data_IF_345216856969
#
_entry.id   IF_345216856969
#
_cell.length_a   1.000
_cell.length_b   1.000
_cell.length_c   1.000
_cell.angle_alpha   90.00
_cell.angle_beta   90.00
_cell.angle_gamma   90.00
#
_symmetry.space_group_name_H-M   'P 1'
#
loop_
_entity.id
_entity.type
_entity.pdbx_description
1 polymer ?
#
# COMPACT_ATOMS: atom_id res chain seq x y z
N UNK A 1 13.64 0.22 -9.12
CA UNK A 1 14.21 -0.72 -10.32
C UNK A 1 12.91 -0.65 -11.14
N UNK A 2 13.05 -0.35 -12.68
CA UNK A 2 11.67 -1.07 -13.35
C UNK A 2 12.31 -2.61 -14.39
N UNK A 3 11.33 -3.62 -13.71
CA UNK A 3 11.44 -4.57 -14.11
C UNK A 3 10.56 -4.85 -15.57
N UNK A 4 10.80 -5.02 -16.36
CA UNK A 4 10.06 -5.61 -17.37
C UNK A 4 10.02 -7.09 -17.85
N UNK A 5 8.76 -7.55 -17.84
CA UNK A 5 8.84 -9.21 -17.84
C UNK A 5 8.23 -9.57 -19.12
N UNK A 6 7.87 -11.09 -19.16
CA UNK A 6 7.29 -11.29 -20.28
C UNK A 6 6.00 -11.41 -20.11
N UNK A 7 5.16 -10.69 -19.05
CA UNK A 7 4.03 -10.50 -18.92
C UNK A 7 2.93 -9.17 -19.96
N UNK A 8 2.40 -9.91 -21.08
CA UNK A 8 1.98 -8.89 -21.77
C UNK A 8 1.28 -7.85 -20.97
N UNK A 9 1.76 -6.30 -22.05
CA UNK A 9 0.94 -5.37 -21.76
C UNK A 9 1.07 -5.00 -20.00
N UNK A 10 1.94 -5.57 -19.63
CA UNK A 10 2.17 -5.03 -17.75
C UNK A 10 3.65 -4.51 -17.82
N UNK A 11 4.12 -3.37 -17.61
CA UNK A 11 5.09 -3.42 -16.45
C UNK A 11 5.16 -3.64 -15.20
N UNK A 12 6.16 -3.83 -14.32
CA UNK A 12 6.26 -3.89 -12.94
C UNK A 12 7.75 -2.97 -12.40
N UNK A 13 6.65 -1.79 -11.90
CA UNK A 13 8.27 -1.05 -11.14
C UNK A 13 7.97 -1.58 -9.33
N UNK A 14 9.42 -2.02 -9.19
CA UNK A 14 9.86 -1.91 -8.01
C UNK A 14 10.65 -0.90 -7.33
N UNK A 15 10.67 -0.71 -6.31
CA UNK A 15 11.15 0.49 -5.33
C UNK A 15 10.61 0.28 -3.99
N UNK A 16 12.38 0.08 -2.96
CA UNK A 16 11.85 0.05 -1.68
C UNK A 16 11.07 1.38 -1.13
N UNK A 17 11.80 2.73 -1.75
CA UNK A 17 10.90 3.91 -1.30
C UNK A 17 9.63 4.41 -2.08
N UNK A 18 8.69 4.10 -1.75
CA UNK A 18 7.22 4.10 -2.52
C UNK A 18 7.19 5.82 -2.78
N UNK A 19 7.51 6.58 -2.72
CA UNK A 19 7.20 7.97 -2.68
C UNK A 19 8.00 8.07 -4.33
N UNK A 20 9.67 7.28 -4.71
CA UNK A 20 10.16 7.08 -5.53
C UNK A 20 8.96 6.50 -6.70
N UNK A 21 8.63 4.99 -6.29
CA UNK A 21 8.43 4.73 -6.89
C UNK A 21 7.00 5.05 -7.67
N UNK A 22 6.22 5.87 -7.01
CA UNK A 22 4.95 6.64 -6.88
C UNK A 22 5.06 7.74 -8.34
N UNK A 23 6.21 8.38 -8.02
CA UNK A 23 7.12 9.60 -8.98
C UNK A 23 7.79 8.81 -10.62
N UNK A 24 7.67 7.75 -10.51
CA UNK A 24 8.54 6.70 -11.71
C UNK A 24 6.74 5.98 -12.30
N UNK A 25 6.25 5.60 -11.91
CA UNK A 25 4.89 5.17 -12.28
C UNK A 25 3.78 6.50 -12.78
N UNK A 26 3.80 7.58 -12.66
CA UNK A 26 2.87 9.40 -12.86
C UNK A 26 3.69 9.22 -13.89
N UNK A 27 5.16 9.16 -14.10
CA UNK A 27 6.23 9.61 -15.09
C UNK A 27 5.88 9.07 -16.32
N UNK A 28 6.18 7.63 -16.01
CA UNK A 28 5.50 6.23 -17.10
C UNK A 28 4.64 6.41 -17.68
N UNK A 29 3.50 6.38 -16.62
CA UNK A 29 2.14 6.82 -17.42
C UNK A 29 2.11 8.07 -18.33
N UNK A 30 2.04 9.27 -17.98
CA UNK A 30 2.25 10.32 -19.03
C UNK A 30 3.43 10.21 -20.51
N UNK A 31 4.57 9.63 -19.89
CA UNK A 31 5.30 9.61 -21.47
C UNK A 31 4.54 8.01 -22.36
N UNK A 32 4.11 7.40 -21.55
CA UNK A 32 3.25 6.52 -22.59
C UNK A 32 1.81 7.17 -22.90
N UNK A 33 1.56 7.84 -22.40
CA UNK A 33 0.32 8.87 -22.96
C UNK A 33 0.60 10.00 -23.96
N UNK A 34 2.03 10.86 -23.88
CA UNK A 34 2.48 11.65 -24.57
C UNK A 34 3.44 10.38 -26.24
N UNK A 35 3.47 9.78 -25.99
CA UNK A 35 4.39 8.52 -27.45
C UNK A 35 5.53 8.98 -27.92
N UNK A 36 5.85 10.55 -27.30
CA UNK A 36 7.41 10.61 -27.26
C UNK A 36 8.75 10.36 -26.02
N UNK A 37 8.97 9.33 -26.76
CA UNK A 37 10.28 8.96 -25.50
C UNK A 37 11.29 9.34 -25.86
N UNK A 38 12.30 10.18 -25.27
CA UNK A 38 13.53 10.52 -25.38
C UNK A 38 13.90 11.44 -24.06
N UNK A 39 15.82 11.56 -24.10
CA UNK A 39 15.48 11.58 -22.66
C UNK A 39 15.62 13.12 -22.14
N UNK A 40 15.22 13.92 -22.90
CA UNK A 40 14.90 15.53 -22.32
C UNK A 40 13.71 15.38 -21.81
N UNK A 41 12.46 14.78 -22.99
CA UNK A 41 11.17 14.33 -22.65
C UNK A 41 10.89 13.29 -21.26
N UNK A 42 11.71 12.35 -21.08
CA UNK A 42 12.17 11.55 -19.58
C UNK A 42 11.99 12.96 -18.62
N UNK A 43 13.08 13.11 -18.98
CA UNK A 43 13.75 14.25 -17.47
C UNK A 43 12.33 15.26 -17.37
N UNK A 44 11.67 16.12 -18.16
CA UNK A 44 10.56 17.26 -18.11
C UNK A 44 9.62 16.03 -17.25
N UNK A 45 9.12 14.89 -17.57
CA UNK A 45 8.17 14.39 -16.93
C UNK A 45 8.53 13.32 -15.48
N UNK A 46 9.82 13.29 -15.15
CA UNK A 46 9.97 12.89 -14.31
C UNK A 46 10.03 14.15 -13.22
N UNK A 47 10.25 15.03 -13.89
CA UNK A 47 10.11 16.59 -12.11
C UNK A 47 8.43 16.87 -12.31
N UNK A 48 7.40 16.52 -13.45
CA UNK A 48 6.31 17.19 -13.38
C UNK A 48 5.88 16.48 -12.30
N UNK A 49 6.02 14.96 -12.34
CA UNK A 49 5.55 14.02 -11.61
C UNK A 49 6.40 14.19 -10.06
N UNK A 50 7.73 14.15 -9.76
CA UNK A 50 7.90 14.88 -8.59
C UNK A 50 6.88 15.87 -7.91
N UNK A 51 6.64 17.05 -8.37
CA UNK A 51 5.72 18.20 -8.24
C UNK A 51 5.08 17.98 -7.65
N UNK A 52 4.25 17.04 -8.51
CA UNK A 52 2.49 16.55 -8.35
C UNK A 52 2.56 15.55 -7.02
N UNK A 53 3.76 14.92 -6.81
CA UNK A 53 3.84 13.97 -5.90
C UNK A 53 3.95 14.82 -4.09
N UNK A 54 4.48 15.69 -4.54
CA UNK A 54 5.16 16.74 -3.44
C UNK A 54 4.06 17.68 -3.11
N UNK A 55 2.95 17.97 -4.31
CA UNK A 55 1.86 18.92 -3.51
C UNK A 55 0.86 18.10 -3.22
N UNK A 56 0.78 16.54 -3.44
CA UNK A 56 -0.03 15.49 -2.97
C UNK A 56 0.03 15.07 -1.31
N UNK A 57 1.29 15.58 -1.45
CA UNK A 57 2.19 14.52 0.04
C UNK A 57 1.84 16.34 0.88
N UNK A 58 1.90 17.21 0.73
CA UNK A 58 1.09 18.36 1.39
C UNK A 58 0.04 18.49 1.83
N UNK A 59 -0.77 18.08 0.33
CA UNK A 59 -2.40 18.14 0.76
C UNK A 59 -2.86 17.32 1.88
N UNK A 60 -2.07 15.83 1.80
CA UNK A 60 -2.75 14.70 2.21
C UNK A 60 -1.91 14.90 3.95
N UNK A 61 -0.96 15.59 4.43
CA UNK A 61 -0.91 16.31 5.55
C UNK A 61 -1.71 17.23 6.18
N UNK A 62 -2.01 18.18 5.13
CA UNK A 62 -2.69 19.23 5.62
C UNK A 62 -4.09 18.31 5.99
N UNK A 63 -4.53 17.53 5.44
CA UNK A 63 -6.05 17.20 5.63
C UNK A 63 -6.07 16.84 6.68
N UNK A 64 -4.99 15.49 6.62
CA UNK A 64 -4.66 14.82 8.27
C UNK A 64 -4.73 15.30 9.40
N UNK A 65 -3.77 16.58 9.35
CA UNK A 65 -4.53 17.61 10.43
C UNK A 65 -5.78 18.70 10.89
N UNK A 66 -5.93 18.69 9.57
CA UNK A 66 -6.94 19.13 9.56
C UNK A 66 -8.03 18.11 9.92
N UNK A 67 -8.68 16.49 9.49
CA UNK A 67 -9.34 15.91 10.07
C UNK A 67 -9.62 15.14 11.33
N UNK A 68 -8.23 15.15 11.98
CA UNK A 68 -7.84 15.33 13.39
C UNK A 68 -8.04 16.39 14.58
N UNK A 69 -8.58 17.28 14.01
CA UNK A 69 -8.42 18.84 14.66
C UNK A 69 -7.02 18.21 15.76
N UNK A 70 -6.37 18.33 15.25
CA UNK A 70 -4.40 18.52 16.01
C UNK A 70 -3.96 19.89 15.24
N UNK A 71 -3.67 20.77 16.12
CA UNK A 71 -3.50 22.00 15.40
C UNK A 71 -1.66 22.13 16.48
N UNK A 72 -0.97 23.27 15.64
CA UNK A 72 0.56 23.77 16.19
C UNK A 72 1.44 22.54 15.92
N UNK A 73 1.52 21.55 14.93
CA UNK A 73 2.27 20.57 13.96
C UNK A 73 3.26 21.53 13.46
N UNK A 74 4.36 21.12 13.67
CA UNK A 74 5.44 21.38 12.59
C UNK A 74 5.33 21.21 11.19
N UNK A 75 5.57 21.97 10.11
CA UNK A 75 5.38 22.12 8.45
C UNK A 75 5.58 20.62 8.11
N UNK A 76 7.17 20.72 8.38
CA UNK A 76 8.39 19.40 8.03
C UNK A 76 7.30 18.33 8.80
N UNK A 77 7.14 17.92 9.84
CA UNK A 77 5.80 16.88 10.15
C UNK A 77 4.83 16.46 9.63
N UNK A 78 4.32 17.76 9.44
CA UNK A 78 2.95 17.48 8.45
C UNK A 78 3.72 17.24 6.71
N UNK A 79 4.31 17.10 6.60
CA UNK A 79 5.50 16.68 5.37
C UNK A 79 5.18 15.49 5.44
N UNK A 80 5.87 14.65 6.60
CA UNK A 80 6.37 13.63 6.89
C UNK A 80 4.96 12.77 7.27
N UNK A 81 3.97 13.03 7.49
CA UNK A 81 2.53 13.02 7.96
C UNK A 81 2.50 12.55 6.24
N UNK A 82 1.95 13.21 5.27
CA UNK A 82 1.65 12.80 4.25
C UNK A 82 2.62 11.95 3.07
N UNK A 83 3.70 11.75 3.33
CA UNK A 83 4.48 10.86 3.11
C UNK A 83 3.87 9.32 3.19
N UNK A 84 3.16 8.88 4.54
CA UNK A 84 2.82 7.90 5.06
C UNK A 84 1.20 7.42 3.78
N UNK A 85 1.04 8.51 3.55
CA UNK A 85 -0.07 8.71 2.28
C UNK A 85 -0.01 7.48 1.23
N UNK A 86 1.34 7.52 1.10
CA UNK A 86 2.03 6.76 -0.22
C UNK A 86 2.57 5.15 0.42
N UNK A 87 2.61 5.28 1.98
CA UNK A 87 2.60 3.84 2.46
C UNK A 87 1.81 2.70 2.74
N UNK A 88 2.23 1.82 2.72
CA UNK A 88 1.19 0.29 3.17
C UNK A 88 1.88 -0.28 4.32
N UNK A 89 1.57 -0.60 5.23
CA UNK A 89 1.71 -1.72 6.27
C UNK A 89 0.37 -2.74 6.25
N UNK A 90 0.92 -3.96 6.46
CA UNK A 90 -0.17 -4.72 6.61
C UNK A 90 -1.42 -4.96 6.07
N UNK A 91 -2.17 -3.99 4.88
CA UNK A 91 -2.26 -3.98 3.48
C UNK A 91 -3.22 -2.71 4.36
N UNK A 92 -2.88 -1.78 4.99
CA UNK A 92 -3.66 -0.24 5.70
C UNK A 92 -2.91 0.61 5.14
N UNK A 93 -3.22 1.86 4.46
CA UNK A 93 -2.66 2.94 4.18
C UNK A 93 -2.62 3.09 5.69
N UNK A 94 -1.09 3.87 5.92
CA UNK A 94 -0.30 4.34 7.25
C UNK A 94 -0.92 5.76 7.89
N UNK A 95 -1.08 6.29 7.01
CA UNK A 95 -2.24 7.62 7.09
C UNK A 95 -3.21 7.48 7.35
N UNK A 96 -4.08 6.83 6.90
CA UNK A 96 -5.51 6.46 6.97
C UNK A 96 -5.77 5.53 8.51
N UNK A 97 -4.98 5.02 8.96
CA UNK A 97 -4.62 4.15 10.53
C UNK A 97 -4.14 5.13 11.29
N UNK A 98 -3.20 6.22 10.98
CA UNK A 98 -2.47 7.32 12.00
C UNK A 98 -3.67 8.16 12.53
N UNK A 99 -5.06 8.37 11.47
CA UNK A 99 -5.62 9.16 11.19
C UNK A 99 -6.83 8.41 12.42
N UNK A 100 -7.49 7.43 12.51
CA UNK A 100 -8.39 6.63 12.81
C UNK A 100 -7.80 6.71 14.12
N UNK A 101 -6.28 5.98 14.37
CA UNK A 101 -5.71 5.92 16.08
C UNK A 101 -5.78 7.41 16.61
N UNK A 102 -5.43 8.01 15.82
CA UNK A 102 -5.47 10.04 16.37
C UNK A 102 -7.18 9.64 17.05
N UNK A 103 -8.48 9.52 16.42
CA UNK A 103 -9.60 10.04 16.59
C UNK A 103 -9.92 8.81 17.59
N UNK A 104 -9.25 7.33 17.79
CA UNK A 104 -9.57 6.20 18.64
C UNK A 104 -9.00 6.94 20.35
N UNK A 105 -7.97 7.57 20.14
CA UNK A 105 -7.35 8.53 21.03
C UNK A 105 -7.66 9.10 21.83
N UNK A 106 -8.65 10.27 20.92
CA UNK A 106 -9.20 11.72 21.51
C UNK A 106 -10.69 11.02 22.23
N UNK A 107 -11.28 9.67 21.87
CA UNK A 107 -12.44 9.34 22.67
C UNK A 107 -12.10 8.65 23.86
N UNK A 108 -11.17 7.82 23.83
CA UNK A 108 -10.88 7.02 24.68
C UNK A 108 -10.18 8.02 26.01
N UNK A 109 -9.40 9.05 25.50
CA UNK A 109 -8.89 10.12 26.59
C UNK A 109 -9.88 11.07 27.11
N UNK A 110 -10.87 11.28 26.49
CA UNK A 110 -12.39 11.77 26.43
C UNK A 110 -13.40 11.36 28.11
N UNK A 111 -13.29 9.56 27.69
CA UNK A 111 -13.81 9.02 28.37
C UNK A 111 -13.07 9.00 29.79
N UNK A 112 -11.72 9.02 29.97
CA UNK A 112 -10.90 8.53 30.80
C UNK A 112 -10.68 10.22 31.81
N UNK A 113 -11.17 11.09 31.23
CA UNK A 113 -11.14 12.45 31.83
C UNK A 113 -9.41 12.83 31.44
N UNK A 114 -9.25 12.48 30.65
CA UNK A 114 -7.46 13.07 30.03
C UNK A 114 -7.97 14.26 28.67
N UNK A 115 -6.50 14.44 28.22
CA UNK A 115 -5.94 15.54 27.52
C UNK A 115 -6.71 14.97 26.06
N UNK A 116 -7.92 14.91 25.67
CA UNK A 116 -8.15 14.27 24.58
C UNK A 116 -7.39 15.20 23.37
N UNK A 117 -6.77 15.89 23.09
CA UNK A 117 -6.22 16.65 22.19
C UNK A 117 -4.44 16.68 22.21
N UNK A 118 -4.13 16.44 23.38
CA UNK A 118 -2.76 15.35 23.49
C UNK A 118 -2.59 13.80 22.75
N UNK A 119 -3.44 13.35 23.01
CA UNK A 119 -4.10 11.69 23.11
C UNK A 119 -4.40 12.06 21.27
N UNK A 120 -5.03 12.89 20.95
CA UNK A 120 -5.21 12.92 19.18
C UNK A 120 -3.93 12.68 18.39
N UNK A 121 -2.70 13.68 19.11
CA UNK A 121 -1.81 14.31 18.82
C UNK A 121 -0.52 13.31 18.62
N UNK A 122 -0.78 12.45 20.24
CA UNK A 122 0.33 11.16 20.15
C UNK A 122 -0.22 10.12 18.81
N UNK A 123 -1.49 9.52 19.20
CA UNK A 123 -2.33 8.87 17.84
C UNK A 123 -1.51 9.49 16.68
N UNK A 124 -1.97 10.41 16.20
CA UNK A 124 -1.53 11.06 14.88
C UNK A 124 0.01 10.70 14.32
N UNK A 125 0.88 11.10 15.49
CA UNK A 125 2.04 10.70 15.38
C UNK A 125 2.63 8.97 15.81
N UNK A 126 1.94 8.12 16.15
CA UNK A 126 2.96 7.38 16.56
C UNK A 126 3.61 6.56 15.62
N UNK A 127 3.05 6.53 14.70
CA UNK A 127 3.61 5.88 13.37
C UNK A 127 4.51 6.77 12.44
N UNK A 128 4.76 8.00 12.90
CA UNK A 128 5.87 8.97 11.78
C UNK A 128 7.31 8.83 11.67
N UNK A 129 7.66 7.77 11.91
CA UNK A 129 8.71 6.94 11.71
C UNK A 129 8.51 6.21 10.56
N UNK A 130 7.96 5.64 10.30
CA UNK A 130 7.37 5.13 8.46
C UNK A 130 7.72 6.01 7.76
N UNK A 131 7.44 7.34 7.62
CA UNK A 131 7.86 8.00 6.88
C UNK A 131 9.20 8.28 6.20
N UNK A 132 10.51 7.42 6.98
CA UNK A 132 11.86 7.75 6.90
C UNK A 132 12.27 6.51 6.66
N UNK A 133 11.43 5.31 7.21
CA UNK A 133 12.29 3.99 6.90
C UNK A 133 13.21 3.95 5.62
N UNK A 134 12.78 4.01 4.47
CA UNK A 134 13.85 3.83 3.02
C UNK A 134 14.54 4.58 3.14
N UNK A 135 14.82 5.88 3.90
CA UNK A 135 16.35 6.87 4.01
C UNK A 135 17.34 6.69 4.70
N UNK A 136 16.66 6.21 6.19
CA UNK A 136 16.98 5.91 7.06
C UNK A 136 17.19 4.33 7.68
N UNK A 137 18.26 3.87 8.44
CA UNK A 137 18.31 2.41 9.18
C UNK A 137 17.77 2.77 10.33
N UNK A 138 16.77 1.28 10.96
CA UNK A 138 16.51 1.79 12.01
C UNK A 138 14.89 1.17 12.90
N UNK A 139 14.46 0.87 13.39
CA UNK A 139 13.21 0.99 13.73
C UNK A 139 12.23 2.25 13.51
N UNK A 140 11.27 1.90 13.08
CA UNK A 140 10.09 2.96 13.06
C UNK A 140 9.92 3.59 13.98
N UNK A 141 9.85 3.49 15.13
CA UNK A 141 10.09 3.29 16.53
C UNK A 141 10.59 4.58 16.88
N UNK A 142 12.30 4.15 17.06
CA UNK A 142 13.54 5.25 17.33
C UNK A 142 13.49 6.22 15.89
N UNK A 143 13.41 6.44 14.84
CA UNK A 143 12.94 7.33 13.69
C UNK A 143 12.07 8.21 14.70
N UNK A 144 11.01 7.36 14.50
CA UNK A 144 9.63 8.46 15.04
C UNK A 144 9.71 9.23 16.42
N UNK A 145 10.27 8.08 16.90
CA UNK A 145 11.04 9.48 18.13
C UNK A 145 12.00 10.75 17.97
N UNK A 146 13.08 10.43 17.71
CA UNK A 146 14.04 11.16 16.93
C UNK A 146 13.82 12.37 15.92
N UNK A 147 12.33 11.98 15.33
CA UNK A 147 12.03 13.26 14.68
C UNK A 147 11.09 14.06 15.88
N UNK A 148 9.98 13.00 16.35
CA UNK A 148 8.82 13.77 17.83
C UNK A 148 10.29 15.16 18.51
N UNK A 149 11.35 14.59 18.71
CA UNK A 149 12.60 15.40 19.58
C UNK A 149 13.31 16.28 18.57
N UNK A 150 13.57 16.35 17.64
CA UNK A 150 13.73 17.53 16.57
C UNK A 150 12.81 18.36 16.45
N UNK A 151 11.26 18.13 16.33
CA UNK A 151 10.50 19.13 16.35
C UNK A 151 10.16 19.63 17.71
N UNK A 152 10.52 18.96 19.18
CA UNK A 152 10.36 20.12 20.52
C UNK A 152 8.70 19.42 20.64
N UNK A 153 8.52 18.20 20.59
CA UNK A 153 6.93 17.35 20.65
C UNK A 153 7.14 17.34 22.22
N UNK A 154 6.18 17.00 23.25
CA UNK A 154 5.86 17.03 24.41
C UNK A 154 6.90 15.76 24.78
N UNK A 155 7.32 15.16 26.11
CA UNK A 155 8.18 14.28 26.77
C UNK A 155 7.03 13.11 26.83
N UNK A 156 5.42 13.37 26.79
CA UNK A 156 4.80 12.63 27.19
C UNK A 156 4.11 11.67 25.62
N UNK A 157 4.31 12.87 24.64
CA UNK A 157 4.02 12.43 23.18
C UNK A 157 5.13 11.31 23.04
N UNK A 158 6.22 12.04 23.31
CA UNK A 158 7.36 10.86 22.70
C UNK A 158 7.69 9.66 23.50
N UNK A 159 7.21 10.04 24.83
CA UNK A 159 7.25 8.74 25.13
C UNK A 159 5.56 7.62 24.48
N UNK A 160 4.85 7.91 24.46
CA UNK A 160 3.85 7.65 23.68
C UNK A 160 3.95 6.95 22.07
N UNK A 161 5.12 7.32 21.66
CA UNK A 161 5.63 7.21 20.16
C UNK A 161 6.36 5.85 20.46
N UNK A 162 7.21 6.47 21.69
CA UNK A 162 8.52 5.25 21.78
C UNK A 162 7.30 3.53 22.30
N UNK A 163 6.83 3.76 23.51
CA UNK A 163 6.01 2.61 23.95
C UNK A 163 4.93 2.15 23.44
N UNK A 164 4.59 2.50 22.21
CA UNK A 164 3.25 2.08 21.15
C UNK A 164 3.49 0.73 20.89
N UNK A 165 4.82 -0.20 20.53
CA UNK A 165 5.14 -1.49 20.59
C UNK A 165 5.05 -2.35 21.63
N UNK A 166 5.51 -1.93 22.95
CA UNK A 166 6.10 -2.65 23.74
C UNK A 166 7.49 -2.59 24.02
N UNK A 167 8.36 -1.77 23.02
CA UNK A 167 9.66 -2.02 22.79
C UNK A 167 10.53 -1.48 24.48
N UNK A 168 9.55 -0.45 25.33
CA UNK A 168 9.51 0.57 26.93
C UNK A 168 8.08 0.16 27.25
N UNK A 169 8.56 -0.08 28.74
CA UNK A 169 7.18 -0.01 28.98
C UNK A 169 6.34 1.47 29.26
N UNK A 170 5.10 1.03 29.01
CA UNK A 170 4.27 2.61 28.89
C UNK A 170 4.14 3.01 30.35
N UNK A 171 5.05 4.01 30.88
CA UNK A 171 4.58 4.41 32.28
C UNK A 171 3.69 5.91 32.31
N UNK A 172 2.88 6.21 30.86
CA UNK A 172 1.88 7.24 30.99
C UNK A 172 0.46 6.63 30.48
N UNK A 173 -0.71 7.01 31.13
CA UNK A 173 -1.85 6.78 30.30
C UNK A 173 -2.38 6.95 29.32
N UNK A 174 -1.65 8.26 28.77
CA UNK A 174 -1.36 8.35 27.20
C UNK A 174 -0.82 7.45 26.36
N UNK A 175 0.69 7.08 27.14
CA UNK A 175 1.07 5.63 26.00
C UNK A 175 0.41 4.13 26.13
N UNK A 176 -0.57 3.79 27.06
CA UNK A 176 -1.63 3.11 27.21
C UNK A 176 -2.81 3.28 25.83
N UNK A 177 -2.98 4.50 26.21
CA UNK A 177 -3.96 4.51 25.57
C UNK A 177 -3.64 4.77 23.24
N UNK A 178 -2.32 5.10 23.66
CA UNK A 178 -1.57 4.98 22.17
C UNK A 178 -2.05 3.61 21.70
N UNK A 179 -0.96 2.59 22.39
CA UNK A 179 -1.12 1.26 22.10
C UNK A 179 -2.53 0.70 22.44
N UNK A 180 -3.54 0.63 23.11
CA UNK A 180 -4.85 0.35 22.85
C UNK A 180 -5.87 0.66 21.32
N UNK A 181 -5.45 2.13 21.15
CA UNK A 181 -6.15 2.80 19.88
C UNK A 181 -5.16 1.79 18.81
N UNK A 182 -4.13 1.66 18.73
CA UNK A 182 -3.45 1.20 17.81
C UNK A 182 -4.06 -0.45 17.67
N UNK A 183 -4.45 -0.69 18.83
CA UNK A 183 -4.21 -2.28 19.04
C UNK A 183 -6.18 -2.39 17.83
N UNK A 184 -7.03 -1.88 18.46
CA UNK A 184 -8.42 -1.48 18.38
C UNK A 184 -8.29 -1.20 16.64
N UNK A 185 -7.71 -0.60 16.10
CA UNK A 185 -7.60 -0.11 14.17
C UNK A 185 -6.85 -1.09 13.99
N UNK A 186 -6.00 -1.83 14.56
CA UNK A 186 -5.35 -2.80 13.69
C UNK A 186 -5.91 -4.26 13.94
N UNK A 187 -6.68 -4.32 14.46
CA UNK A 187 -7.77 -5.79 14.83
C UNK A 187 -9.33 -5.54 13.69
N UNK A 188 -9.35 -4.47 13.26
CA UNK A 188 -10.56 -4.28 12.74
C UNK A 188 -10.74 -5.21 11.59
N UNK A 189 -12.15 -5.63 11.44
CA UNK A 189 -12.64 -6.45 10.37
C UNK A 189 -12.03 -5.90 8.82
N UNK A 190 -11.21 -6.51 8.19
CA UNK A 190 -10.61 -5.77 6.87
C UNK A 190 -9.60 -5.18 6.91
N UNK A 191 -9.08 -5.07 7.99
CA UNK A 191 -8.14 -3.95 8.59
C UNK A 191 -6.55 -4.90 8.16
N UNK A 192 -6.83 -6.27 8.32
CA UNK A 192 -6.01 -7.02 8.34
C UNK A 192 -6.30 -8.41 6.80
N UNK A 193 -6.12 -7.64 5.70
CA UNK A 193 -6.36 -8.50 4.86
C UNK A 193 -5.03 -9.20 4.23
N UNK A 194 -4.82 -10.70 4.11
CA UNK A 194 -3.98 -11.33 3.62
C UNK A 194 -2.27 -11.03 3.99
N UNK A 195 -1.74 -11.74 4.64
CA UNK A 195 -0.36 -11.69 5.07
C UNK A 195 0.64 -11.82 3.19
N UNK A 196 1.26 -11.41 2.94
CA UNK A 196 2.13 -10.56 0.90
C UNK A 196 2.34 -12.26 1.32
N UNK A 197 3.28 -13.63 2.00
CA UNK A 197 3.27 -14.86 1.55
C UNK A 197 2.06 -15.57 1.49
N UNK A 198 1.03 -15.20 1.90
CA UNK A 198 -0.51 -15.80 1.48
C UNK A 198 -0.64 -15.17 0.15
N UNK A 199 -0.67 -13.92 -0.21
CA UNK A 199 -0.75 -13.60 -1.45
C UNK A 199 -0.06 -14.24 -2.66
N UNK A 200 0.96 -14.29 -2.30
CA UNK A 200 2.25 -14.62 -3.01
C UNK A 200 1.97 -16.50 -3.44
N UNK A 201 1.64 -17.15 -2.71
CA UNK A 201 1.14 -18.28 -2.65
C UNK A 201 0.13 -18.59 -3.41
N UNK A 202 -0.78 -17.49 -3.21
CA UNK A 202 -2.53 -17.47 -3.98
C UNK A 202 -2.08 -17.26 -5.41
N UNK A 203 -1.06 -16.41 -5.58
CA UNK A 203 -1.05 -16.17 -7.13
C UNK A 203 -0.28 -17.25 -7.94
N UNK A 204 0.64 -18.00 -7.01
CA UNK A 204 1.42 -19.30 -7.61
C UNK A 204 0.77 -20.18 -7.71
N UNK A 205 -0.25 -20.38 -6.69
CA UNK A 205 -1.59 -21.58 -6.37
C UNK A 205 -2.10 -21.53 -7.80
N UNK A 206 -2.70 -20.10 -8.19
CA UNK A 206 -3.60 -19.53 -9.64
C UNK A 206 -2.54 -20.21 -11.09
N UNK A 207 -1.45 -19.66 -11.13
CA UNK A 207 -0.51 -19.79 -11.88
C UNK A 207 -0.38 -21.33 -12.36
N UNK A 208 -0.44 -21.91 -11.39
CA UNK A 208 0.25 -23.61 -11.33
C UNK A 208 -1.26 -24.38 -12.04
N UNK A 209 -2.67 -23.85 -11.46
CA UNK A 209 -3.78 -24.65 -11.65
C UNK A 209 -3.85 -24.77 -13.17
N UNK A 210 -3.60 -23.11 -14.01
CA UNK A 210 -3.19 -23.05 -15.38
C UNK A 210 -2.52 -23.99 -15.95
N UNK A 211 -1.78 -24.19 -15.56
CA UNK A 211 -0.24 -24.67 -16.07
C UNK A 211 -0.08 -26.52 -15.72
N UNK A 212 -1.37 -26.69 -15.33
CA UNK A 212 -1.72 -28.35 -15.33
C UNK A 212 -2.30 -28.39 -16.40
N UNK A 213 -3.42 -27.59 -17.44
CA UNK A 213 -4.26 -27.94 -18.40
C UNK A 213 -3.27 -28.41 -19.74
N UNK A 214 -3.68 -29.13 -20.15
CA UNK A 214 -2.81 -29.89 -21.28
C UNK A 214 -3.10 -28.45 -22.70
N UNK A 215 -1.91 -27.97 -23.69
CA UNK A 215 -2.05 -26.81 -24.48
C UNK A 215 -2.22 -25.62 -23.87
N UNK A 216 -1.96 -25.21 -22.54
CA UNK A 216 -1.26 -23.75 -22.06
C UNK A 216 -0.13 -24.00 -22.35
N UNK A 217 0.04 -23.07 -22.85
CA UNK A 217 1.42 -22.14 -22.89
C UNK A 217 1.97 -21.48 -21.73
N UNK A 218 2.14 -20.22 -21.45
CA UNK A 218 1.97 -19.16 -20.45
C UNK A 218 0.66 -19.24 -19.42
N UNK A 219 0.99 -18.78 -18.30
CA UNK A 219 -0.34 -18.34 -17.18
C UNK A 219 0.04 -16.87 -16.55
N UNK A 220 -0.54 -15.91 -16.20
CA UNK A 220 -0.44 -14.78 -15.89
C UNK A 220 -1.54 -14.80 -15.16
N UNK A 221 -1.37 -14.12 -13.36
CA UNK A 221 -1.66 -13.70 -12.59
C UNK A 221 -2.08 -12.04 -12.63
N UNK A 222 -2.56 -11.32 -13.31
CA UNK A 222 -2.72 -9.92 -13.21
C UNK A 222 -3.75 -9.52 -12.11
N UNK A 223 -3.90 -7.97 -12.30
CA UNK A 223 -4.73 -7.25 -10.86
C UNK A 223 -4.53 -7.58 -9.07
N UNK A 224 -3.37 -8.38 -9.20
CA UNK A 224 -3.30 -8.72 -7.83
C UNK A 224 -4.48 -10.15 -7.55
N UNK A 225 -4.22 -11.11 -8.60
CA UNK A 225 -4.95 -12.55 -9.15
C UNK A 225 -6.52 -12.36 -8.84
N UNK A 226 -7.39 -10.72 -9.75
CA UNK A 226 -8.43 -10.57 -9.87
C UNK A 226 -8.85 -11.29 -11.47
N UNK A 227 -7.47 -11.33 -12.52
CA UNK A 227 -7.66 -11.80 -13.46
C UNK A 227 -6.29 -12.45 -13.85
N UNK A 228 -6.77 -13.61 -14.18
CA UNK A 228 -6.04 -14.99 -14.88
C UNK A 228 -6.32 -14.81 -16.31
N UNK A 229 -5.06 -14.31 -16.74
CA UNK A 229 -4.50 -14.75 -18.76
C UNK A 229 -3.43 -15.73 -18.93
N UNK A 230 -4.80 -16.29 -19.59
CA UNK A 230 -4.18 -17.97 -19.93
C UNK A 230 -3.81 -18.20 -21.10
N UNK A 231 -2.60 -18.45 -21.99
CA UNK A 231 -2.31 -18.46 -23.38
C UNK A 231 -1.90 -19.55 -23.55
N UNK A 232 -2.87 -20.38 -24.63
CA UNK A 232 -2.52 -21.33 -25.08
C UNK A 232 -1.93 -21.40 -26.76
N UNK A 233 -1.23 -22.96 -27.19
CA UNK A 233 -0.45 -23.53 -28.10
C UNK A 233 -1.73 -23.99 -28.80
N UNK A 234 -1.99 -22.45 -30.41
CA UNK A 234 -2.63 -22.64 -31.51
C UNK A 234 -3.26 -23.72 -32.02
N UNK A 235 -1.74 -24.65 -32.50
CA UNK A 235 -1.44 -26.24 -32.92
C UNK A 235 -2.31 -27.51 -32.10
N UNK A 236 -2.60 -27.18 -30.38
CA UNK A 236 -3.18 -28.04 -29.89
C UNK A 236 -4.58 -27.52 -29.57
N UNK A 237 -5.01 -26.45 -29.28
CA UNK A 237 -6.18 -25.98 -28.72
C UNK A 237 -6.93 -25.35 -29.93
N UNK A 238 -8.07 -25.60 -30.58
CA UNK A 238 -9.25 -25.00 -31.01
C UNK A 238 -10.03 -23.92 -30.50
N UNK A 239 -10.57 -23.07 -30.87
CA UNK A 239 -11.66 -22.12 -30.16
C UNK A 239 -12.81 -22.97 -29.55
N UNK A 240 -13.50 -24.45 -29.95
CA UNK A 240 -14.45 -25.05 -28.95
C UNK A 240 -13.52 -25.32 -27.62
N UNK A 241 -12.23 -25.75 -27.55
CA UNK A 241 -11.33 -26.84 -26.73
C UNK A 241 -11.02 -25.53 -25.71
N UNK A 242 -10.49 -24.21 -26.06
CA UNK A 242 -10.50 -22.99 -25.56
C UNK A 242 -11.61 -22.59 -24.07
N UNK A 243 -12.59 -22.64 -25.02
CA UNK A 243 -13.97 -22.59 -23.79
C UNK A 243 -14.17 -23.21 -22.89
N UNK A 244 -13.84 -24.65 -23.54
CA UNK A 244 -13.79 -25.51 -22.48
C UNK A 244 -12.98 -25.45 -21.23
N UNK A 245 -11.65 -25.92 -22.12
CA UNK A 245 -10.47 -25.12 -20.77
C UNK A 245 -10.58 -24.04 -19.70
N UNK A 246 -11.22 -23.06 -20.56
CA UNK A 246 -11.54 -21.54 -19.52
C UNK A 246 -12.77 -22.10 -18.62
N UNK A 247 -13.92 -22.81 -18.93
CA UNK A 247 -14.66 -23.18 -17.89
C UNK A 247 -14.21 -24.00 -16.97
N UNK A 248 -13.46 -25.12 -16.92
CA UNK A 248 -12.57 -26.19 -16.13
C UNK A 248 -11.72 -25.31 -15.33
N UNK A 249 -10.52 -24.75 -15.59
CA UNK A 249 -10.01 -23.63 -14.87
C UNK A 249 -10.57 -23.09 -14.29
N UNK A 250 -11.43 -22.38 -14.41
CA UNK A 250 -12.87 -21.56 -13.44
C UNK A 250 -13.06 -22.35 -12.34
N UNK A 251 -13.83 -23.70 -11.94
CA UNK A 251 -14.14 -24.39 -11.71
C UNK A 251 -13.20 -25.20 -10.86
N UNK A 252 -12.04 -25.60 -11.54
CA UNK A 252 -10.66 -25.82 -10.59
C UNK A 252 -10.89 -24.74 -9.80
N UNK A 253 -10.13 -23.50 -9.88
CA UNK A 253 -10.03 -22.47 -8.79
C UNK A 253 -11.41 -21.56 -7.94
N UNK A 254 -12.61 -22.33 -8.50
CA UNK A 254 -13.45 -22.18 -7.48
C UNK A 254 -13.58 -23.13 -6.01
N UNK A 255 -13.19 -24.31 -6.48
CA UNK A 255 -13.44 -25.60 -5.89
C UNK A 255 -12.22 -25.49 -5.06
N UNK A 256 -10.70 -25.08 -5.35
CA UNK A 256 -9.41 -25.31 -4.98
C UNK A 256 -9.21 -23.78 -3.43
N UNK A 257 -10.05 -22.71 -4.25
CA UNK A 257 -9.27 -21.46 -3.99
C UNK A 257 -10.71 -20.98 -2.94
N UNK A 258 -10.72 -20.31 -1.89
CA UNK A 258 -11.79 -20.18 -1.51
C UNK A 258 -11.83 -18.44 -1.84
N UNK A 259 -12.55 -18.45 -3.05
CA UNK A 259 -13.12 -16.86 -4.05
C UNK A 259 -14.10 -16.59 -4.31
N UNK A 260 -14.82 -15.54 -4.05
CA UNK A 260 -16.01 -15.08 -3.11
C UNK A 260 -17.09 -15.21 -5.05
N UNK A 261 -16.43 -14.54 -6.17
CA UNK A 261 -17.18 -14.83 -7.27
C UNK A 261 -15.87 -14.62 -8.47
N UNK A 262 -16.46 -15.39 -9.16
CA UNK A 262 -15.69 -15.61 -10.60
C UNK A 262 -16.30 -15.22 -11.92
N UNK A 263 -16.12 -14.82 -12.71
CA UNK A 263 -16.58 -13.98 -13.88
C UNK A 263 -15.59 -14.89 -15.10
N UNK A 264 -16.62 -15.24 -16.71
CA UNK A 264 -15.45 -15.90 -17.29
C UNK A 264 -16.04 -14.67 -18.68
N UNK A 265 -14.67 -13.94 -18.84
CA UNK A 265 -14.99 -13.00 -19.93
C UNK A 265 -14.72 -14.02 -20.93
N UNK A 266 -15.23 -13.45 -22.58
CA UNK A 266 -15.02 -14.40 -23.52
C UNK A 266 -13.88 -13.82 -24.33
N UNK A 267 -13.14 -15.41 -24.40
CA UNK A 267 -11.79 -15.13 -25.10
C UNK A 267 -11.29 -14.22 -26.13
N UNK A 268 -10.63 -13.22 -26.20
CA UNK A 268 -9.98 -12.47 -26.72
C UNK A 268 -8.90 -12.88 -28.17
N UNK A 269 -9.13 -12.87 -29.43
CA UNK A 269 -7.99 -13.39 -30.09
C UNK A 269 -6.82 -11.71 -30.44
N UNK A 270 -5.71 -11.54 -29.62
CA UNK A 270 -4.93 -10.71 -30.38
C UNK A 270 -5.18 -10.34 -31.60
N UNK A 271 -5.51 -8.96 -31.81
CA UNK A 271 -5.85 -8.50 -32.76
C UNK A 271 -4.05 -8.47 -33.26
N UNK A 272 -3.48 -8.45 -34.62
CA UNK A 272 -2.09 -8.99 -35.15
C UNK A 272 -2.23 -7.57 -36.42
N UNK A 273 -2.07 -6.41 -36.24
CA UNK A 273 -1.78 -5.55 -37.11
C UNK A 273 -0.57 -5.67 -37.54
N UNK A 274 -0.64 -6.39 -38.80
CA UNK A 274 0.10 -6.39 -39.78
C UNK A 274 0.57 -5.15 -40.16
#
# INVERSE_FOLDING_TARGET
>A
DLIIDDTPEAITLSCFDQVRREIARIALEKLIADGRIHPTKIEEMVEKAKREVEQRIRVEGEHAVLETNVHGINNEMIKLLGRLYYRTSYRQNVLKHSIEVSKLCGVLASELGLDANMARRAGLLHDIGKALTAEIEGSHVQIGVDVCKKYNESPEIIHAVEAHHNDVEPRTALACIVQAADAISAARPAARSENYENYIKRLQQLENICASYDGVEKCYALQAGREVRVMVVPEKVNDEKMVLIARQIAKQIENEMNLSLIHISEPTRPISIS
#
